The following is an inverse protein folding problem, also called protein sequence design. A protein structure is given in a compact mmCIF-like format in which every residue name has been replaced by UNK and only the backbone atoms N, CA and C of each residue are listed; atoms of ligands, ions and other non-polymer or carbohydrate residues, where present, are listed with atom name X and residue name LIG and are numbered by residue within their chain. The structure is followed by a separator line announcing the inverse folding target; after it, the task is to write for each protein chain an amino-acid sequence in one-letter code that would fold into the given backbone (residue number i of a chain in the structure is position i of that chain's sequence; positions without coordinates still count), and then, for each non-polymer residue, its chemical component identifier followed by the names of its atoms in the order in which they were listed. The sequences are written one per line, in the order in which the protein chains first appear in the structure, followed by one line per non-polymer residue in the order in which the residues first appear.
data_IF_620516723967
#
_entry.id   IF_620516723967
#
_cell.length_a   1.000
_cell.length_b   1.000
_cell.length_c   1.000
_cell.angle_alpha   90.00
_cell.angle_beta   90.00
_cell.angle_gamma   90.00
#
_symmetry.space_group_name_H-M   'P 1'
#
loop_
_entity.id
_entity.type
_entity.pdbx_description
1 polymer ?
#
# COMPACT_ATOMS: atom_id res chain seq x y z
N UNK A 1 -2.21 21.61 -4.55
CA UNK A 1 -2.43 19.98 -5.00
C UNK A 1 -1.13 19.27 -5.84
N UNK A 2 -0.87 18.63 -5.06
CA UNK A 2 0.43 17.41 -5.62
C UNK A 2 -0.51 16.22 -6.34
N UNK A 3 0.11 15.49 -7.12
CA UNK A 3 -0.68 14.46 -7.85
C UNK A 3 0.08 13.52 -7.20
N UNK A 4 1.44 13.66 -6.04
CA UNK A 4 2.22 12.00 -5.81
C UNK A 4 2.80 12.53 -4.30
N UNK A 5 2.44 11.48 -3.54
CA UNK A 5 2.71 11.46 -1.69
C UNK A 5 4.08 11.50 -1.54
N UNK A 6 5.15 11.23 -2.27
CA UNK A 6 6.48 11.71 -2.82
C UNK A 6 6.87 13.41 -2.43
N UNK A 7 5.75 14.23 -2.57
CA UNK A 7 6.28 15.55 -2.98
C UNK A 7 5.50 16.29 -0.91
N UNK A 8 5.04 15.00 -0.07
CA UNK A 8 4.69 15.23 1.34
C UNK A 8 5.65 14.99 1.67
N UNK A 9 6.48 13.78 1.70
CA UNK A 9 7.29 13.06 2.44
C UNK A 9 8.64 13.85 2.04
N UNK A 10 8.80 14.29 1.02
CA UNK A 10 9.80 15.63 0.91
C UNK A 10 9.83 16.63 1.56
N UNK A 11 8.58 17.33 1.83
CA UNK A 11 8.28 18.40 2.49
C UNK A 11 8.22 18.77 4.25
N UNK A 12 7.72 17.24 5.10
CA UNK A 12 6.93 17.27 6.19
C UNK A 12 7.39 15.48 6.66
N UNK A 13 8.72 15.01 7.14
CA UNK A 13 8.48 13.69 7.08
C UNK A 13 9.12 13.90 8.85
N UNK A 14 8.19 13.00 9.52
CA UNK A 14 8.24 13.24 11.16
C UNK A 14 9.09 12.01 11.28
N UNK A 15 9.20 11.93 12.61
CA UNK A 15 10.25 10.94 13.24
C UNK A 15 9.46 10.35 14.93
N UNK A 16 9.33 9.21 15.20
CA UNK A 16 8.55 8.65 15.97
C UNK A 16 10.03 9.25 17.11
N UNK A 17 9.33 9.53 18.66
CA UNK A 17 10.71 9.81 18.99
C UNK A 17 11.65 8.82 19.55
N UNK A 18 11.43 7.63 19.52
CA UNK A 18 12.73 6.10 19.93
C UNK A 18 13.26 6.71 18.53
N UNK A 19 12.92 6.97 17.29
CA UNK A 19 13.83 7.04 16.35
C UNK A 19 15.09 8.02 16.23
N UNK A 20 14.14 9.44 16.58
CA UNK A 20 14.74 10.73 16.83
C UNK A 20 16.05 10.54 17.92
N UNK A 21 15.60 9.91 19.46
CA UNK A 21 16.27 10.01 20.42
C UNK A 21 17.61 8.92 19.89
N UNK A 22 17.55 8.12 18.82
CA UNK A 22 19.03 7.15 17.99
C UNK A 22 19.44 7.84 16.95
N UNK A 23 19.45 9.40 16.75
CA UNK A 23 19.73 10.21 15.64
C UNK A 23 19.87 9.54 14.49
N UNK A 24 19.10 8.96 14.12
CA UNK A 24 18.45 7.96 12.88
C UNK A 24 17.48 9.28 12.39
N UNK A 25 17.87 9.23 10.80
CA UNK A 25 17.37 9.93 9.80
C UNK A 25 17.00 11.47 10.08
N UNK A 26 17.98 12.18 11.03
CA UNK A 26 17.68 13.31 11.34
C UNK A 26 18.13 14.76 10.76
N UNK A 27 18.67 14.24 9.27
CA UNK A 27 19.29 15.39 8.16
C UNK A 27 18.38 15.80 7.31
N UNK A 28 18.73 16.89 7.08
CA UNK A 28 17.73 18.04 6.46
C UNK A 28 16.75 17.37 5.65
N UNK A 29 17.76 16.86 4.24
CA UNK A 29 18.01 16.07 3.38
C UNK A 29 17.07 15.27 3.13
N UNK A 30 16.82 13.98 3.90
CA UNK A 30 16.54 12.75 4.67
C UNK A 30 15.08 12.44 3.93
N UNK A 31 14.28 13.56 4.22
CA UNK A 31 13.16 13.54 3.06
C UNK A 31 12.80 13.21 1.55
N UNK A 32 13.64 14.59 1.44
CA UNK A 32 13.87 14.51 -0.49
C UNK A 32 14.16 13.71 -0.27
N UNK A 33 15.68 12.62 -0.22
CA UNK A 33 16.33 11.53 -0.72
C UNK A 33 15.53 10.27 -0.41
N UNK A 34 14.64 10.13 0.71
CA UNK A 34 13.80 8.98 0.62
C UNK A 34 12.56 8.96 -0.44
N UNK A 35 12.21 10.41 -0.48
CA UNK A 35 10.99 10.57 -1.37
C UNK A 35 11.41 10.35 -2.74
N UNK A 36 12.88 10.70 -3.04
CA UNK A 36 13.48 9.90 -4.45
C UNK A 36 13.77 8.53 -4.90
N UNK A 37 14.02 7.87 -3.77
CA UNK A 37 13.92 6.42 -3.97
C UNK A 37 12.61 5.48 -3.82
N UNK A 38 11.40 6.27 -3.29
CA UNK A 38 10.34 5.53 -3.51
C UNK A 38 9.70 5.37 -4.83
N UNK A 39 8.92 4.66 -5.15
CA UNK A 39 8.12 4.18 -6.23
C UNK A 39 7.30 5.14 -6.09
N UNK A 40 6.33 5.86 -7.85
CA UNK A 40 5.60 6.74 -7.89
C UNK A 40 4.58 5.99 -6.89
N UNK A 41 3.71 7.42 -6.22
CA UNK A 41 2.68 7.27 -5.10
C UNK A 41 1.70 8.26 -5.97
N UNK A 42 1.02 7.96 -6.74
CA UNK A 42 -0.08 8.81 -6.96
C UNK A 42 -1.30 8.44 -6.63
N UNK A 43 -2.54 9.62 -6.07
CA UNK A 43 -3.23 9.31 -5.75
C UNK A 43 -4.24 8.21 -6.78
N UNK A 44 -5.24 7.44 -5.72
CA UNK A 44 -6.17 7.00 -6.69
C UNK A 44 -7.38 7.28 -7.28
N UNK A 45 -7.90 8.56 -7.16
CA UNK A 45 -8.66 9.37 -7.38
C UNK A 45 -8.71 10.62 -6.94
N UNK A 46 -8.84 11.25 -7.93
CA UNK A 46 -8.57 13.33 -7.74
C UNK A 46 -7.24 13.52 -7.20
N UNK A 47 -7.25 14.88 -6.58
CA UNK A 47 -5.91 15.31 -5.95
C UNK A 47 -5.87 15.32 -3.90
N UNK A 48 -4.81 14.63 -4.19
CA UNK A 48 -4.11 14.72 -2.58
C UNK A 48 -4.41 16.11 -2.28
N UNK A 49 -5.24 16.46 -1.19
CA UNK A 49 -5.17 17.86 -0.20
C UNK A 49 -3.72 17.55 0.85
N UNK A 50 -3.16 16.08 1.68
CA UNK A 50 -2.30 16.55 2.27
C UNK A 50 -1.95 15.33 2.39
N UNK A 51 -0.87 15.08 3.10
CA UNK A 51 -0.44 13.75 4.13
C UNK A 51 0.63 13.89 5.29
N UNK A 52 0.08 12.70 6.11
CA UNK A 52 0.98 12.64 7.30
C UNK A 52 2.45 11.57 7.13
N UNK A 53 3.45 12.33 6.98
CA UNK A 53 4.64 11.17 6.76
C UNK A 53 5.44 11.23 7.97
N UNK A 54 5.34 9.38 8.83
CA UNK A 54 5.98 8.94 10.00
C UNK A 54 7.36 8.30 9.89
N UNK A 55 8.71 8.03 10.40
CA UNK A 55 9.48 7.36 10.49
C UNK A 55 8.58 6.92 11.48
N UNK A 56 8.66 6.14 11.89
CA UNK A 56 8.11 4.63 13.25
C UNK A 56 9.18 3.60 13.66
N UNK A 57 9.24 3.48 14.92
CA UNK A 57 10.37 2.42 14.76
C UNK A 57 9.52 0.93 15.22
N UNK A 58 10.37 -0.05 15.18
CA UNK A 58 10.04 -1.52 14.84
C UNK A 58 10.16 -1.84 16.35
N UNK A 59 9.87 -1.29 17.20
CA UNK A 59 9.67 -1.97 18.53
C UNK A 59 10.69 -2.74 19.30
N UNK A 60 11.93 -1.89 18.46
CA UNK A 60 13.33 -2.45 19.30
C UNK A 60 13.87 -1.56 19.33
N UNK A 61 14.98 -1.61 20.52
CA UNK A 61 15.90 -0.61 20.82
C UNK A 61 17.78 -1.74 21.70
N UNK A 62 18.74 -1.36 20.05
CA UNK A 62 18.64 0.02 19.43
C UNK A 62 17.32 -1.13 17.94
N UNK A 63 17.15 -0.30 17.54
CA UNK A 63 16.30 -0.22 16.19
C UNK A 63 16.95 -1.54 14.86
N UNK A 64 16.51 -2.13 13.97
CA UNK A 64 17.31 -2.76 13.15
C UNK A 64 16.59 -2.79 11.97
N UNK A 65 15.62 -2.08 12.03
CA UNK A 65 14.85 -1.75 10.64
C UNK A 65 13.85 -0.75 11.28
N UNK A 66 13.01 0.03 10.62
CA UNK A 66 12.29 1.17 10.81
C UNK A 66 10.67 1.36 10.00
N UNK A 67 9.89 1.39 9.89
CA UNK A 67 8.54 2.04 9.31
C UNK A 67 8.46 3.33 8.88
N UNK A 68 8.16 3.43 7.72
CA UNK A 68 7.72 4.42 6.96
C UNK A 68 6.47 4.58 6.89
N UNK A 69 5.20 5.13 7.45
CA UNK A 69 4.24 5.39 7.74
C UNK A 69 3.21 6.20 6.79
N UNK A 70 2.71 6.22 6.18
CA UNK A 70 2.13 7.64 5.13
C UNK A 70 0.11 7.80 5.20
N UNK A 71 0.24 8.67 5.75
CA UNK A 71 -1.42 8.94 5.72
C UNK A 71 -1.50 9.88 5.00
N UNK A 72 -2.79 9.17 3.96
CA UNK A 72 -2.82 10.41 2.56
C UNK A 72 -4.61 10.61 3.06
N UNK A 73 -4.82 11.88 2.66
CA UNK A 73 -5.95 12.33 2.71
C UNK A 73 -6.42 13.35 1.23
N UNK A 74 -7.87 13.42 1.26
CA UNK A 74 -8.21 13.96 -0.19
C UNK A 74 -8.96 15.46 0.53
N UNK A 75 -9.38 15.71 1.77
CA UNK A 75 -9.95 16.63 2.18
C UNK A 75 -9.42 17.46 3.73
N UNK A 76 -9.69 18.40 3.16
CA UNK A 76 -9.04 19.17 4.53
C UNK A 76 -9.53 19.05 5.55
N UNK A 77 -10.94 18.24 6.50
CA UNK A 77 -11.64 18.08 7.08
C UNK A 77 -10.63 16.65 7.48
N UNK A 78 -10.13 15.94 6.69
CA UNK A 78 -9.74 14.22 6.89
C UNK A 78 -8.56 14.40 7.26
N UNK A 79 -7.90 15.58 6.80
CA UNK A 79 -6.41 16.00 7.00
C UNK A 79 -6.66 16.66 8.89
N UNK A 80 -7.30 17.49 8.72
CA UNK A 80 -7.03 18.03 10.38
C UNK A 80 -7.75 17.19 11.27
N UNK A 81 -8.54 15.92 10.79
CA UNK A 81 -8.50 15.30 12.23
C UNK A 81 -7.82 13.78 12.16
N UNK A 82 -6.80 13.76 11.29
CA UNK A 82 -5.59 12.83 10.99
C UNK A 82 -4.76 13.58 11.84
N UNK A 83 -4.84 15.13 11.23
CA UNK A 83 -3.46 15.56 12.39
C UNK A 83 -3.50 15.87 14.21
N UNK A 84 -4.63 15.84 14.31
CA UNK A 84 -5.40 15.85 15.65
C UNK A 84 -5.46 14.90 16.31
N UNK A 85 -5.02 13.65 15.33
CA UNK A 85 -4.88 11.87 15.74
C UNK A 85 -3.60 11.86 16.05
N UNK A 86 -2.97 12.17 15.07
CA UNK A 86 -1.44 12.29 15.10
C UNK A 86 -0.69 12.94 16.43
N UNK A 87 -1.30 14.37 17.04
CA UNK A 87 -0.70 15.01 17.96
C UNK A 87 -1.19 14.18 19.51
N UNK A 88 -2.60 13.57 19.12
CA UNK A 88 -2.67 12.69 20.36
C UNK A 88 -1.96 11.40 20.87
N UNK A 89 -1.62 11.08 19.56
CA UNK A 89 -0.87 9.84 19.78
C UNK A 89 0.64 10.29 20.37
N UNK A 90 1.09 11.80 19.87
CA UNK A 90 2.25 11.83 20.50
C UNK A 90 2.40 12.29 21.49
N UNK A 91 1.38 12.75 22.37
CA UNK A 91 1.17 13.47 23.72
C UNK A 91 1.32 11.36 24.59
N UNK A 92 0.32 10.64 24.09
CA UNK A 92 0.63 9.32 24.90
C UNK A 92 2.12 8.68 24.56
N UNK A 93 2.72 8.85 23.44
CA UNK A 93 4.16 8.23 22.78
C UNK A 93 4.53 8.98 24.38
N UNK A 94 4.80 10.13 24.39
CA UNK A 94 5.77 11.43 25.13
C UNK A 94 5.06 10.36 26.94
N UNK A 95 4.07 10.23 27.09
CA UNK A 95 3.76 10.30 28.38
C UNK A 95 4.29 8.69 28.84
N UNK A 96 4.13 7.84 28.01
CA UNK A 96 4.77 6.62 27.96
C UNK A 96 6.24 6.22 28.08
N UNK A 97 6.82 7.28 27.38
CA UNK A 97 8.45 7.39 27.31
C UNK A 97 9.00 7.61 28.58
N UNK A 98 9.00 7.05 29.22
CA UNK A 98 9.61 7.16 30.71
C UNK A 98 11.20 5.87 31.21
N UNK A 99 11.17 4.91 30.27
CA UNK A 99 11.72 4.22 30.39
C UNK A 99 12.40 3.11 29.29
N UNK A 100 13.24 3.30 28.70
CA UNK A 100 13.73 2.93 27.69
C UNK A 100 13.54 1.22 26.89
N UNK A 101 13.30 0.38 28.23
CA UNK A 101 12.96 -1.04 28.43
C UNK A 101 11.73 -1.39 28.05
N UNK A 102 10.95 0.03 27.97
CA UNK A 102 9.73 -0.73 27.93
C UNK A 102 9.15 -0.07 26.79
N UNK A 103 7.81 -1.02 26.31
CA UNK A 103 7.60 -1.03 24.77
C UNK A 103 6.14 0.69 24.73
N UNK A 104 6.32 1.48 24.25
CA UNK A 104 5.62 2.40 24.11
C UNK A 104 4.62 2.40 22.81
N UNK A 105 3.29 3.21 22.57
CA UNK A 105 2.90 3.22 21.04
C UNK A 105 3.70 3.66 19.83
N UNK A 106 3.28 2.97 18.92
CA UNK A 106 3.83 3.21 17.81
C UNK A 106 2.81 4.38 17.03
N UNK A 107 2.73 5.02 15.45
CA UNK A 107 1.79 5.25 15.27
C UNK A 107 0.51 4.65 14.15
N UNK A 108 0.73 3.17 14.44
CA UNK A 108 0.13 2.42 13.74
C UNK A 108 -1.29 3.14 13.45
N UNK A 109 -2.09 2.32 12.89
CA UNK A 109 -3.85 2.52 12.74
C UNK A 109 -4.68 3.64 13.10
N UNK A 110 -3.83 4.70 12.70
CA UNK A 110 -4.35 5.96 12.47
C UNK A 110 -5.23 5.87 11.36
N UNK A 111 -6.73 6.74 11.26
CA UNK A 111 -7.86 7.34 10.20
C UNK A 111 -7.37 7.72 9.40
N UNK A 112 -6.89 7.23 8.08
CA UNK A 112 -6.69 7.89 6.66
C UNK A 112 -7.38 7.04 5.63
N UNK A 113 -7.62 8.07 4.31
CA UNK A 113 -8.26 7.80 3.36
C UNK A 113 -7.39 7.23 2.62
N UNK A 114 -5.86 6.97 2.60
CA UNK A 114 -5.22 5.88 2.32
C UNK A 114 -4.02 5.66 3.39
N UNK A 115 -3.81 4.36 3.82
CA UNK A 115 -2.45 4.58 4.68
C UNK A 115 -1.49 3.41 3.94
N UNK A 116 -0.29 3.89 3.56
CA UNK A 116 1.00 3.28 3.30
C UNK A 116 1.56 2.95 4.43
N UNK A 117 2.21 1.49 4.43
CA UNK A 117 3.43 1.23 5.04
C UNK A 117 4.61 0.54 4.56
N UNK A 118 5.47 1.15 4.59
CA UNK A 118 7.04 0.97 3.90
C UNK A 118 8.27 0.50 4.44
N UNK A 119 8.46 -0.80 4.42
CA UNK A 119 9.35 -1.47 5.39
C UNK A 119 10.53 -0.25 4.94
N UNK A 120 11.60 -0.04 5.87
CA UNK A 120 13.19 0.71 5.89
C UNK A 120 13.40 -0.64 6.09
N UNK A 121 15.20 -0.32 5.92
CA UNK A 121 16.74 -0.23 6.93
C UNK A 121 17.12 0.97 7.13
N UNK A 122 17.99 0.73 8.22
CA UNK A 122 18.37 1.82 8.87
C UNK A 122 19.60 3.24 8.19
N UNK A 123 19.62 2.61 7.03
CA UNK A 123 20.09 3.15 5.53
C UNK A 123 19.34 4.06 4.75
N UNK A 124 17.95 3.42 5.62
CA UNK A 124 16.84 4.63 4.35
C UNK A 124 16.08 3.68 2.90
N UNK A 125 17.15 2.25 2.85
CA UNK A 125 16.28 1.21 2.15
C UNK A 125 15.22 1.29 1.66
N UNK A 126 14.20 1.34 1.07
CA UNK A 126 12.84 0.70 0.73
C UNK A 126 13.19 -1.04 1.03
N UNK A 127 12.44 -1.81 1.83
CA UNK A 127 11.99 -3.08 1.62
C UNK A 127 10.51 -2.92 0.79
N UNK A 128 9.23 -3.51 1.65
CA UNK A 128 7.71 -3.95 1.48
C UNK A 128 7.26 -2.57 1.05
N UNK A 129 6.58 -2.69 0.70
CA UNK A 129 5.74 -1.09 0.37
C UNK A 129 3.88 -1.70 0.11
N UNK A 130 3.08 -1.71 1.20
CA UNK A 130 1.18 -1.47 1.32
C UNK A 130 1.03 -0.83 1.74
N UNK A 131 -0.27 -1.05 1.11
CA UNK A 131 -1.55 0.08 1.42
C UNK A 131 -2.87 -0.74 1.87
N UNK A 132 -3.00 0.16 2.73
CA UNK A 132 -4.70 -0.25 3.51
C UNK A 132 -5.23 1.19 3.12
N UNK A 133 -6.75 0.57 2.47
CA UNK A 133 -7.77 1.60 1.95
C UNK A 133 -8.95 0.92 2.02
N UNK A 134 -10.31 1.36 2.61
CA UNK A 134 -11.32 0.66 2.44
C UNK A 134 -12.10 0.69 1.00
N UNK A 135 -11.03 1.68 0.19
CA UNK A 135 -11.77 1.82 -1.42
C UNK A 135 -10.95 0.82 -2.44
N UNK A 136 -9.99 0.03 -1.92
CA UNK A 136 -9.68 -0.98 -2.48
C UNK A 136 -10.37 -2.06 -2.97
N UNK A 137 -11.42 -2.55 -2.15
CA UNK A 137 -11.99 -3.16 -2.83
C UNK A 137 -13.80 -2.90 -3.44
N UNK A 138 -13.12 -1.57 -3.54
CA UNK A 138 -14.94 -0.76 -4.41
C UNK A 138 -14.67 -0.40 -5.47
N UNK A 139 -14.78 -1.41 -6.42
CA UNK A 139 -14.57 -1.50 -8.23
C UNK A 139 -15.73 -1.35 -8.35
N UNK A 140 -15.56 -0.13 -9.54
CA UNK A 140 -17.00 0.16 -10.63
C UNK A 140 -17.29 -1.04 -11.19
N UNK A 141 -18.64 -1.13 -11.65
CA UNK A 141 -19.15 -2.32 -12.55
C UNK A 141 -18.39 -2.23 -13.58
N UNK A 142 -18.18 -0.59 -14.59
CA UNK A 142 -18.06 -0.41 -15.81
C UNK A 142 -16.32 -1.16 -15.80
N UNK A 143 -15.63 -0.70 -14.72
CA UNK A 143 -14.33 -0.93 -14.46
C UNK A 143 -13.77 -2.52 -14.63
N UNK A 144 -14.48 -3.16 -13.85
CA UNK A 144 -14.60 -4.44 -13.49
C UNK A 144 -15.26 -5.15 -15.25
N UNK A 145 -16.03 -4.77 -15.58
CA UNK A 145 -16.27 -5.68 -17.01
C UNK A 145 -15.50 -5.06 -18.12
N UNK A 146 -14.54 -3.98 -17.94
CA UNK A 146 -13.57 -3.51 -18.69
C UNK A 146 -12.26 -4.54 -18.69
N UNK A 147 -11.58 -4.64 -17.76
CA UNK A 147 -10.59 -5.42 -17.10
C UNK A 147 -11.07 -6.90 -17.50
N UNK A 148 -12.03 -7.44 -16.64
CA UNK A 148 -12.09 -8.62 -17.40
C UNK A 148 -12.16 -8.95 -18.72
N UNK A 149 -12.61 -7.93 -19.75
CA UNK A 149 -12.57 -8.12 -21.15
C UNK A 149 -10.82 -8.14 -21.37
N UNK A 150 -10.21 -7.17 -20.80
CA UNK A 150 -9.16 -7.21 -20.95
C UNK A 150 -8.04 -8.34 -20.74
N UNK A 151 -8.51 -8.66 -19.67
CA UNK A 151 -7.75 -9.99 -19.10
C UNK A 151 -7.92 -11.27 -20.14
N UNK A 152 -9.40 -11.67 -20.19
CA UNK A 152 -9.93 -12.23 -21.37
C UNK A 152 -9.32 -12.50 -22.40
N UNK A 153 -8.89 -11.45 -23.38
CA UNK A 153 -8.43 -11.00 -24.64
C UNK A 153 -6.99 -11.34 -24.50
N UNK A 154 -6.57 -11.21 -23.09
CA UNK A 154 -4.52 -11.76 -23.30
C UNK A 154 -3.92 -13.37 -23.60
N UNK A 155 -2.79 -13.01 -24.13
CA UNK A 155 -2.75 -14.14 -24.73
C UNK A 155 -2.10 -15.18 -23.77
N UNK A 156 -1.77 -14.50 -22.06
CA UNK A 156 -1.67 -14.85 -20.84
C UNK A 156 -2.69 -16.10 -20.76
N UNK A 157 -4.12 -15.40 -20.22
CA UNK A 157 -5.27 -15.81 -20.20
C UNK A 157 -5.28 -17.26 -21.06
N UNK A 158 -5.35 -16.93 -22.44
CA UNK A 158 -5.64 -17.64 -23.70
C UNK A 158 -4.36 -19.28 -23.10
N UNK A 159 -3.07 -18.78 -23.07
CA UNK A 159 -2.47 -19.91 -22.41
C UNK A 159 -2.84 -20.44 -21.66
N UNK A 160 -3.16 -19.90 -20.27
CA UNK A 160 -3.93 -20.75 -18.99
C UNK A 160 -4.99 -21.68 -19.39
N UNK A 161 -6.29 -21.01 -20.10
CA UNK A 161 -6.80 -21.75 -20.27
C UNK A 161 -6.36 -23.39 -21.20
N UNK A 162 -5.33 -22.84 -22.15
CA UNK A 162 -5.29 -24.07 -22.83
C UNK A 162 -4.68 -24.95 -22.27
N UNK A 163 -3.79 -24.61 -21.05
CA UNK A 163 -3.09 -25.69 -19.98
C UNK A 163 -3.92 -26.18 -19.09
N UNK A 164 -4.98 -26.09 -18.88
CA UNK A 164 -5.66 -26.12 -17.28
C UNK A 164 -7.55 -26.47 -18.21
N UNK A 165 -7.13 -27.37 -19.03
CA UNK A 165 -8.72 -27.45 -20.28
C UNK A 165 -9.88 -28.11 -19.33
N UNK A 166 -9.44 -28.76 -18.12
CA UNK A 166 -10.07 -29.96 -17.05
C UNK A 166 -10.49 -29.16 -15.80
N UNK A 167 -9.99 -27.66 -15.76
CA UNK A 167 -10.24 -26.69 -14.57
C UNK A 167 -11.90 -27.36 -14.38
N UNK A 168 -12.58 -27.26 -12.97
CA UNK A 168 -13.50 -27.15 -12.76
C UNK A 168 -14.53 -26.30 -13.01
N UNK A 169 -15.91 -26.23 -13.45
CA UNK A 169 -16.71 -25.48 -13.80
C UNK A 169 -17.08 -24.14 -12.48
N UNK A 170 -17.93 -25.21 -11.12
CA UNK A 170 -17.67 -24.52 -10.42
C UNK A 170 -16.51 -23.26 -10.00
N UNK A 171 -15.68 -23.45 -9.99
CA UNK A 171 -14.84 -21.87 -9.16
C UNK A 171 -15.11 -20.46 -10.59
N UNK A 172 -15.70 -20.84 -11.07
CA UNK A 172 -16.60 -18.98 -11.45
C UNK A 172 -15.26 -19.25 -13.06
N UNK A 173 -15.66 -17.50 -13.11
CA UNK A 173 -15.04 -16.59 -14.34
C UNK A 173 -13.93 -16.21 -13.99
N UNK A 174 -12.79 -14.88 -14.54
CA UNK A 174 -12.65 -14.15 -14.30
C UNK A 174 -13.24 -13.32 -13.52
N UNK A 175 -12.84 -12.44 -12.72
CA UNK A 175 -13.46 -11.52 -11.54
C UNK A 175 -12.44 -10.97 -11.30
N UNK A 176 -12.73 -9.48 -11.41
CA UNK A 176 -12.05 -8.31 -10.71
C UNK A 176 -11.95 -8.15 -9.03
N UNK A 177 -11.21 -8.07 -8.44
CA UNK A 177 -11.32 -8.20 -7.19
C UNK A 177 -11.00 -7.16 -6.37
N UNK A 178 -9.98 -6.23 -6.59
CA UNK A 178 -9.41 -5.16 -6.10
C UNK A 178 -8.31 -4.30 -6.58
N UNK A 179 -8.61 -3.08 -6.52
CA UNK A 179 -7.19 -2.20 -7.61
C UNK A 179 -5.94 -2.40 -6.15
N UNK A 180 -5.06 -2.32 -7.07
CA UNK A 180 -3.80 -2.87 -6.51
C UNK A 180 -2.43 -1.22 -6.93
N UNK A 181 -2.27 -0.59 -5.67
CA UNK A 181 -1.45 0.44 -5.88
C UNK A 181 -0.09 0.43 -6.95
N UNK A 182 0.08 1.48 -7.04
CA UNK A 182 1.76 1.50 -7.89
C UNK A 182 2.77 0.54 -7.44
N UNK A 183 2.88 1.06 -6.07
CA UNK A 183 3.86 0.64 -4.61
C UNK A 183 3.96 -1.21 -4.69
N UNK A 184 2.51 -1.91 -4.88
CA UNK A 184 2.68 -3.34 -4.87
C UNK A 184 2.56 -3.54 -6.14
N UNK A 185 1.87 -2.99 -7.57
CA UNK A 185 2.27 -3.68 -8.65
C UNK A 185 3.48 -3.88 -9.17
N UNK A 186 4.03 -3.18 -8.94
CA UNK A 186 5.28 -2.78 -9.55
C UNK A 186 5.37 -1.44 -10.80
N UNK A 187 4.25 -1.44 -11.38
CA UNK A 187 3.40 -0.58 -12.05
C UNK A 187 3.64 1.01 -11.81
N UNK A 188 3.20 2.43 -12.57
CA UNK A 188 3.88 3.41 -12.71
C UNK A 188 2.07 3.86 -11.74
N UNK A 189 1.42 3.20 -12.44
CA UNK A 189 -0.28 3.19 -12.27
C UNK A 189 -0.89 2.60 -11.64
N UNK A 190 -2.17 3.05 -10.70
CA UNK A 190 -2.97 1.94 -10.65
C UNK A 190 -3.64 0.89 -11.28
N UNK A 191 -3.76 -0.52 -10.58
CA UNK A 191 -4.12 -1.46 -11.34
C UNK A 191 -5.41 -1.99 -11.15
N UNK A 192 -6.19 -3.06 -12.02
CA UNK A 192 -7.11 -3.68 -11.28
C UNK A 192 -6.90 -4.71 -11.44
N UNK A 193 -7.12 -5.66 -10.33
CA UNK A 193 -6.66 -7.19 -10.54
C UNK A 193 -7.51 -7.91 -10.43
N UNK A 194 -7.65 -9.09 -11.45
CA UNK A 194 -8.38 -10.02 -12.43
C UNK A 194 -7.90 -11.25 -11.98
N UNK A 195 -8.91 -12.01 -11.12
CA UNK A 195 -8.35 -13.52 -10.60
C UNK A 195 -9.14 -14.38 -11.71
N UNK A 196 -8.38 -15.36 -11.59
CA UNK A 196 -8.55 -16.53 -11.71
C UNK A 196 -8.48 -18.01 -11.32
N UNK A 197 -9.15 -18.08 -10.29
CA UNK A 197 -9.13 -19.42 -9.87
C UNK A 197 -8.98 -20.63 -10.42
N UNK A 198 -7.64 -21.29 -10.29
CA UNK A 198 -7.41 -22.52 -10.63
C UNK A 198 -7.54 -24.58 -10.22
N UNK A 199 -7.58 -23.48 -8.63
CA UNK A 199 -7.91 -24.83 -7.74
C UNK A 199 -8.94 -24.31 -6.27
N UNK A 200 -9.15 -24.75 -5.31
CA UNK A 200 -10.03 -24.86 -4.40
C UNK A 200 -10.50 -26.27 -3.65
N UNK A 201 -9.96 -26.48 -2.42
CA UNK A 201 -9.56 -27.14 -1.38
C UNK A 201 -11.03 -27.33 -0.53
N UNK A 202 -11.79 -26.26 -0.20
CA UNK A 202 -12.85 -25.46 0.66
C UNK A 202 -12.01 -24.54 2.03
N UNK A 203 -11.02 -24.85 1.96
CA UNK A 203 -9.72 -24.43 2.46
C UNK A 203 -8.45 -22.75 2.52
N UNK A 204 -8.05 -23.42 0.99
CA UNK A 204 -7.53 -22.50 0.26
C UNK A 204 -7.73 -22.94 -1.37
N UNK A 205 -7.76 -21.01 -1.85
CA UNK A 205 -7.75 -21.26 -3.02
C UNK A 205 -6.32 -20.98 -4.03
N UNK A 206 -5.78 -21.23 -4.98
CA UNK A 206 -4.68 -20.66 -5.78
C UNK A 206 -5.61 -20.38 -6.96
N UNK A 207 -4.93 -19.51 -7.91
CA UNK A 207 -5.43 -19.40 -9.44
C UNK A 207 -4.15 -17.74 -9.71
N UNK A 208 -4.15 -17.56 -10.65
CA UNK A 208 -3.67 -16.24 -11.64
C UNK A 208 -4.25 -15.40 -11.45
N UNK A 209 -3.70 -14.01 -11.04
CA UNK A 209 -4.17 -13.06 -10.49
C UNK A 209 -3.24 -12.02 -12.11
N UNK A 210 -3.91 -11.22 -13.09
CA UNK A 210 -4.15 -10.00 -14.13
C UNK A 210 -4.10 -8.79 -13.90
N UNK A 211 -3.25 -7.90 -12.97
CA UNK A 211 -2.89 -6.53 -12.96
C UNK A 211 -3.21 -5.87 -14.49
N UNK A 212 -4.17 -5.25 -14.38
CA UNK A 212 -4.95 -4.53 -15.53
C UNK A 212 -4.56 -3.25 -15.67
N UNK A 213 -4.20 -2.66 -16.28
CA UNK A 213 -3.83 -0.79 -16.15
C UNK A 213 -5.08 -0.65 -17.23
N UNK A 214 -6.52 -0.04 -16.77
CA UNK A 214 -7.49 0.70 -17.58
C UNK A 214 -6.99 1.81 -18.60
N UNK A 215 -5.89 2.54 -18.00
CA UNK A 215 -5.39 3.56 -18.65
C UNK A 215 -4.80 2.90 -19.60
N UNK A 216 -3.53 2.52 -20.13
CA UNK A 216 -3.20 1.84 -20.96
C UNK A 216 -3.79 0.56 -22.41
N UNK A 217 -4.71 0.32 -21.53
CA UNK A 217 -5.85 -0.87 -21.37
C UNK A 217 -4.92 -2.67 -22.01
N UNK A 218 -4.04 -2.21 -20.91
CA UNK A 218 -2.95 -3.45 -20.97
C UNK A 218 -2.97 -4.61 -19.85
N UNK A 219 -2.82 -5.95 -19.71
CA UNK A 219 -2.01 -6.84 -18.54
C UNK A 219 -0.83 -6.55 -18.42
N UNK A 220 -0.45 -5.71 -17.48
CA UNK A 220 0.74 -5.43 -17.39
C UNK A 220 1.78 -5.95 -16.24
N UNK A 221 1.30 -6.86 -15.46
CA UNK A 221 1.80 -7.94 -14.64
C UNK A 221 0.76 -9.41 -14.49
N UNK A 222 1.50 -10.35 -14.59
CA UNK A 222 0.48 -11.59 -14.31
C UNK A 222 1.30 -12.22 -13.28
N UNK A 223 0.40 -13.26 -11.91
CA UNK A 223 1.18 -13.41 -10.75
C UNK A 223 0.27 -14.68 -10.42
N UNK A 224 1.18 -15.71 -9.81
CA UNK A 224 0.34 -16.92 -8.91
C UNK A 224 -0.07 -15.96 -7.61
N UNK A 225 -1.50 -16.47 -7.03
CA UNK A 225 -1.98 -16.30 -6.15
C UNK A 225 -2.18 -17.43 -5.28
N UNK A 226 -2.30 -17.58 -3.82
CA UNK A 226 -3.41 -18.11 -2.94
C UNK A 226 -4.17 -17.53 -2.09
N UNK A 227 -4.82 -17.65 -1.73
CA UNK A 227 -6.34 -17.36 -0.56
C UNK A 227 -6.40 -18.28 0.17
N UNK A 228 -6.56 -17.80 1.72
CA UNK A 228 -7.10 -18.96 2.61
C UNK A 228 -8.43 -18.36 2.94
N UNK A 229 -9.50 -19.07 2.74
CA UNK A 229 -10.71 -18.95 3.69
C UNK A 229 -10.17 -18.39 5.00
N UNK A 230 -11.15 -17.47 6.10
CA UNK A 230 -10.78 -17.59 7.62
C UNK A 230 -11.88 -18.53 7.98
#
# INVERSE_FOLDING_TARGET
MTSDLRTFIARDLRLHPRVAYQGLFTEEEVGAELASDLPPMPPFRGDYFGAISVIDWDHRLPSRGLILRIYAYYSEEALDTGEAAYDERLEEIGQQDKYPEFDVPDFDHMAADEAYVVELDLDGKIGRCELTSSWRRAVDPEDAREAVALARASREFTRLVAEHRNRPSHLGELEAVSWTPPCESQHRQWTLDVWYLLSFDGRVGSGRSFLVDLETREVVTVRDFSVRTA
#
